data_IF_572361949845
#
_entry.id   IF_572361949845
#
_cell.length_a   1.000
_cell.length_b   1.000
_cell.length_c   1.000
_cell.angle_alpha   90.00
_cell.angle_beta   90.00
_cell.angle_gamma   90.00
#
_symmetry.space_group_name_H-M   'P 1'
#
loop_
_entity.id
_entity.type
_entity.pdbx_description
1 polymer ?
#
# COMPACT_ATOMS: atom_id res chain seq x y z
N UNK A 1 13.18 -9.80 -5.17
CA UNK A 1 12.36 -8.90 -3.60
C UNK A 1 10.87 -9.31 -3.85
N UNK A 2 9.75 -9.72 -3.08
CA UNK A 2 8.75 -9.58 -2.73
C UNK A 2 8.59 -8.28 -1.79
N UNK A 3 7.59 -7.53 -1.74
CA UNK A 3 7.38 -6.91 -1.21
C UNK A 3 5.50 -6.74 -1.06
N UNK A 4 5.04 -7.67 -0.38
CA UNK A 4 3.58 -7.50 0.46
C UNK A 4 3.05 -7.18 0.91
N UNK A 5 1.82 -6.66 0.96
CA UNK A 5 1.20 -6.01 2.35
C UNK A 5 0.82 -6.88 3.38
N UNK A 6 1.41 -7.19 4.13
CA UNK A 6 1.10 -7.98 5.89
C UNK A 6 1.32 -6.71 6.82
N UNK A 7 1.63 -6.05 6.74
CA UNK A 7 1.32 -4.46 7.84
C UNK A 7 0.57 -5.27 9.00
N UNK A 8 0.92 -5.03 10.43
CA UNK A 8 0.51 -5.61 11.83
C UNK A 8 0.11 -7.08 11.49
N UNK A 9 0.34 -7.70 10.67
CA UNK A 9 0.00 -8.90 10.67
C UNK A 9 0.50 -10.09 12.19
N UNK A 10 1.09 -9.64 13.01
CA UNK A 10 1.01 -9.82 14.63
C UNK A 10 -0.20 -9.39 15.19
N UNK A 11 -1.03 -8.65 14.61
CA UNK A 11 -2.00 -7.69 15.27
C UNK A 11 -3.32 -8.51 14.83
N UNK A 12 -3.04 -8.72 13.16
CA UNK A 12 -4.02 -9.27 12.46
C UNK A 12 -4.00 -10.58 11.89
N UNK A 13 -3.50 -11.57 12.87
CA UNK A 13 -2.86 -12.80 12.19
C UNK A 13 -3.90 -14.04 11.75
N UNK A 14 -4.81 -13.16 10.41
CA UNK A 14 -5.38 -14.06 9.58
C UNK A 14 -5.20 -13.84 7.98
N UNK A 15 -4.81 -15.19 7.45
CA UNK A 15 -4.58 -14.71 6.09
C UNK A 15 -6.05 -14.18 5.04
N UNK A 16 -7.32 -14.86 5.57
CA UNK A 16 -8.22 -15.24 5.18
C UNK A 16 -8.87 -13.95 5.44
N UNK A 17 -8.80 -12.98 6.49
CA UNK A 17 -9.09 -11.35 7.20
C UNK A 17 -9.24 -10.48 5.57
N UNK A 18 -8.57 -10.27 4.24
CA UNK A 18 -8.39 -9.49 3.63
C UNK A 18 -7.56 -8.38 3.73
N UNK A 19 -7.17 -8.53 5.14
CA UNK A 19 -6.25 -7.02 5.46
C UNK A 19 -5.02 -7.46 4.70
N UNK A 20 -4.48 -8.17 4.55
CA UNK A 20 -3.10 -8.03 4.19
C UNK A 20 -3.09 -8.88 2.71
N UNK A 21 -2.21 -8.71 1.89
CA UNK A 21 -1.77 -9.67 0.49
C UNK A 21 -1.98 -11.29 0.85
N UNK A 22 -2.59 -11.91 0.22
CA UNK A 22 -2.93 -13.36 0.65
C UNK A 22 -1.49 -13.84 0.48
N UNK A 23 -1.25 -15.03 0.92
CA UNK A 23 -0.10 -15.99 1.18
C UNK A 23 -0.28 -16.77 -0.73
N UNK A 24 -1.47 -17.14 -0.43
CA UNK A 24 -1.56 -17.96 -2.26
C UNK A 24 -1.11 -17.42 -3.22
N UNK A 25 -1.42 -15.80 -2.94
CA UNK A 25 -1.40 -14.73 -4.33
C UNK A 25 0.31 -14.91 -4.65
N UNK A 26 0.92 -14.66 -3.38
CA UNK A 26 2.34 -14.73 -3.41
C UNK A 26 3.18 -16.16 -3.85
N UNK A 27 2.50 -16.94 -3.56
CA UNK A 27 2.84 -18.06 -4.07
C UNK A 27 3.02 -18.52 -5.34
N UNK A 28 2.05 -18.10 -6.02
CA UNK A 28 1.31 -18.32 -7.71
C UNK A 28 2.58 -17.50 -8.38
N UNK A 29 2.87 -15.97 -7.56
CA UNK A 29 3.92 -15.06 -7.85
C UNK A 29 5.24 -16.02 -7.93
N UNK A 30 5.57 -16.60 -6.52
CA UNK A 30 7.14 -17.01 -6.75
C UNK A 30 7.15 -18.34 -7.89
N UNK A 31 5.91 -19.73 -7.89
CA UNK A 31 5.83 -20.44 -8.48
C UNK A 31 6.43 -19.99 -10.33
N UNK A 32 5.56 -18.81 -10.47
CA UNK A 32 5.79 -18.03 -11.57
C UNK A 32 7.42 -17.43 -12.19
N UNK A 33 7.85 -16.76 -10.80
CA UNK A 33 9.42 -16.58 -10.59
C UNK A 33 10.04 -17.70 -11.27
N UNK A 34 9.81 -18.59 -10.43
CA UNK A 34 10.81 -19.96 -10.34
C UNK A 34 10.52 -20.37 -11.78
N UNK A 35 9.69 -21.11 -12.42
CA UNK A 35 9.18 -21.24 -13.68
C UNK A 35 10.07 -20.51 -14.97
N UNK A 36 10.28 -19.36 -14.42
CA UNK A 36 11.25 -17.77 -15.43
C UNK A 36 12.31 -17.96 -14.75
N UNK A 37 13.21 -18.80 -14.03
CA UNK A 37 14.72 -18.90 -13.77
C UNK A 37 14.99 -18.07 -12.99
N UNK A 38 14.17 -17.57 -11.83
CA UNK A 38 14.88 -17.30 -10.46
C UNK A 38 15.36 -18.18 -10.00
N UNK A 39 16.89 -17.75 -9.50
CA UNK A 39 17.24 -18.68 -8.75
C UNK A 39 17.02 -19.45 -7.39
N UNK A 40 17.45 -20.49 -7.53
CA UNK A 40 16.78 -21.23 -6.28
C UNK A 40 17.41 -20.44 -5.19
N UNK A 41 16.30 -20.23 -3.77
CA UNK A 41 16.79 -19.73 -2.96
C UNK A 41 16.95 -18.21 -3.19
N UNK A 42 17.22 -17.44 -3.97
CA UNK A 42 17.34 -16.21 -4.41
C UNK A 42 15.77 -14.98 -4.51
N UNK A 43 14.96 -15.62 -4.15
CA UNK A 43 13.41 -14.69 -4.00
C UNK A 43 13.63 -14.72 -2.50
N UNK A 44 12.55 -12.93 -1.68
CA UNK A 44 13.25 -13.01 -1.18
C UNK A 44 11.32 -12.51 -0.30
N UNK A 45 10.91 -12.56 0.15
CA UNK A 45 9.83 -11.82 1.09
C UNK A 45 10.11 -10.82 2.40
N UNK A 46 10.07 -9.43 1.90
CA UNK A 46 10.28 -8.24 2.92
C UNK A 46 9.44 -7.57 3.35
N UNK A 47 8.80 -7.62 4.50
CA UNK A 47 7.54 -6.19 5.29
C UNK A 47 8.32 -6.81 6.42
N UNK A 48 7.50 -5.66 7.33
CA UNK A 48 7.01 -5.92 8.55
C UNK A 48 5.78 -6.01 9.36
N UNK A 49 5.50 -7.53 9.85
CA UNK A 49 3.97 -7.77 10.76
C UNK A 49 3.99 -7.43 11.76
N UNK A 50 5.25 -6.80 12.38
CA UNK A 50 5.19 -6.41 13.54
C UNK A 50 4.94 -4.66 13.78
N UNK A 51 5.09 -3.93 12.87
CA UNK A 51 4.88 -2.10 12.73
C UNK A 51 4.65 -1.67 14.37
N UNK A 52 5.67 -1.45 14.97
CA UNK A 52 5.91 -0.65 16.12
C UNK A 52 7.43 -0.63 16.82
N UNK A 53 8.65 -1.74 16.80
CA UNK A 53 9.69 -1.60 17.08
C UNK A 53 10.70 -2.75 16.02
N UNK A 54 11.77 -2.25 15.88
CA UNK A 54 13.23 -2.99 14.68
C UNK A 54 13.78 -3.67 16.23
N UNK A 55 13.90 -3.46 17.17
CA UNK A 55 14.99 -3.90 17.90
C UNK A 55 14.46 -4.91 18.81
N UNK A 56 12.82 -5.31 18.73
CA UNK A 56 12.39 -6.36 19.20
C UNK A 56 12.15 -7.46 18.40
N UNK A 57 11.93 -8.75 19.21
CA UNK A 57 11.73 -10.48 18.24
C UNK A 57 10.50 -10.06 17.11
N UNK A 58 10.23 -10.86 16.13
CA UNK A 58 9.10 -10.35 14.94
C UNK A 58 9.08 -12.21 15.17
N UNK A 59 7.80 -11.99 14.25
CA UNK A 59 7.10 -13.51 13.86
C UNK A 59 6.26 -13.52 13.49
N UNK A 60 5.80 -14.31 12.06
CA UNK A 60 5.10 -14.25 10.95
C UNK A 60 3.74 -15.53 11.50
N UNK A 61 3.83 -16.03 12.64
CA UNK A 61 2.92 -16.57 13.22
C UNK A 61 1.62 -16.16 12.58
N UNK A 62 0.68 -17.44 11.95
CA UNK A 62 -0.87 -16.72 11.94
C UNK A 62 -1.40 -16.00 10.63
N UNK A 63 0.05 -15.83 9.33
CA UNK A 63 -0.36 -14.36 8.58
C UNK A 63 -0.19 -15.55 7.38
N UNK A 64 0.19 -16.85 7.40
CA UNK A 64 0.27 -17.85 6.23
C UNK A 64 1.64 -17.60 5.91
N UNK A 65 2.97 -16.72 5.83
CA UNK A 65 3.38 -16.60 5.53
C UNK A 65 4.55 -17.72 5.79
N UNK A 66 4.79 -17.93 7.02
CA UNK A 66 5.70 -19.21 7.61
C UNK A 66 5.49 -20.52 6.73
N UNK A 67 4.12 -20.95 6.92
CA UNK A 67 3.85 -22.07 5.87
C UNK A 67 3.88 -21.86 4.20
N UNK A 68 4.14 -20.70 3.41
CA UNK A 68 4.72 -20.37 2.48
C UNK A 68 6.28 -20.29 2.67
N UNK A 69 6.94 -19.82 3.06
CA UNK A 69 7.88 -20.13 3.15
C UNK A 69 8.24 -21.62 3.35
N UNK A 70 8.22 -22.37 4.45
CA UNK A 70 8.11 -23.64 4.28
C UNK A 70 7.84 -24.36 3.07
N UNK A 71 6.78 -24.46 2.37
CA UNK A 71 6.59 -24.78 1.03
C UNK A 71 7.28 -24.45 -0.44
N UNK A 72 7.37 -22.96 -0.47
CA UNK A 72 8.55 -22.84 -1.27
C UNK A 72 9.70 -22.63 -1.11
N UNK A 73 10.98 -22.83 0.22
CA UNK A 73 12.05 -22.12 0.54
C UNK A 73 12.39 -20.63 0.22
N UNK A 74 11.18 -19.65 -0.10
CA UNK A 74 11.54 -18.12 -0.48
C UNK A 74 11.65 -17.77 1.43
N UNK A 75 12.56 -16.77 1.40
CA UNK A 75 13.87 -16.45 2.73
C UNK A 75 12.49 -15.13 3.35
N UNK A 76 11.88 -15.13 4.42
CA UNK A 76 11.17 -13.92 4.77
C UNK A 76 12.16 -13.15 5.55
N UNK A 77 11.89 -11.94 5.57
CA UNK A 77 12.88 -10.99 6.12
C UNK A 77 12.16 -9.99 6.59
N UNK A 78 12.58 -9.01 7.40
CA UNK A 78 11.94 -7.59 8.01
C UNK A 78 12.86 -6.66 7.82
N UNK A 79 12.76 -5.30 7.03
CA UNK A 79 13.13 -4.04 7.64
C UNK A 79 13.65 -4.11 8.96
N UNK A 80 14.93 -3.38 9.52
CA UNK A 80 15.23 -3.27 10.54
C UNK A 80 16.40 -2.56 10.57
N UNK A 81 17.10 -1.80 12.07
CA UNK A 81 17.63 -0.70 12.02
C UNK A 81 19.05 -0.60 11.42
N UNK A 82 19.87 -2.34 11.11
CA UNK A 82 21.01 -2.60 10.92
C UNK A 82 20.60 -3.21 9.30
N UNK A 83 19.44 -3.29 8.98
CA UNK A 83 19.43 -3.79 7.29
C UNK A 83 18.90 -2.70 6.58
N UNK A 84 18.72 -1.41 7.53
CA UNK A 84 18.10 -0.43 6.46
C UNK A 84 19.59 0.35 6.19
N UNK A 85 19.30 1.50 5.28
CA UNK A 85 20.50 2.20 4.70
C UNK A 85 19.34 3.55 4.23
N UNK A 86 20.25 4.86 5.02
CA UNK A 86 20.42 6.11 4.57
C UNK A 86 20.29 6.26 3.58
N UNK A 87 19.39 7.18 2.67
CA UNK A 87 19.22 7.86 1.38
C UNK A 87 18.51 8.63 0.89
N UNK A 88 19.46 9.54 0.20
CA UNK A 88 19.00 10.88 0.48
C UNK A 88 17.58 10.81 -0.84
N UNK A 89 16.69 11.72 -0.48
CA UNK A 89 15.35 12.23 -1.12
C UNK A 89 15.52 13.21 -2.24
N UNK A 90 15.59 12.72 -3.30
CA UNK A 90 16.09 13.88 -4.77
C UNK A 90 15.62 15.68 -4.42
N UNK A 91 13.72 15.47 -4.18
CA UNK A 91 13.07 16.89 -3.80
C UNK A 91 12.43 16.71 -2.92
N UNK A 92 12.59 16.51 -1.90
CA UNK A 92 12.21 16.24 -0.66
C UNK A 92 11.00 17.40 -0.09
N UNK A 93 9.71 16.76 0.00
CA UNK A 93 8.61 17.55 0.60
C UNK A 93 8.75 17.68 2.32
N UNK A 94 9.12 16.28 2.98
CA UNK A 94 9.66 16.30 4.85
C UNK A 94 11.02 15.89 5.02
N UNK A 95 11.19 14.76 3.98
CA UNK A 95 12.42 14.12 4.51
C UNK A 95 13.74 14.29 3.62
N UNK A 96 14.74 14.93 4.15
CA UNK A 96 15.92 15.18 3.43
C UNK A 96 16.28 14.33 2.92
N UNK A 97 16.44 13.12 3.95
CA UNK A 97 16.61 11.76 3.93
C UNK A 97 15.78 10.35 4.31
N UNK A 98 15.92 9.24 3.73
CA UNK A 98 15.37 7.97 4.62
C UNK A 98 16.02 6.63 4.73
N UNK A 99 15.90 6.21 6.11
CA UNK A 99 16.45 5.47 6.19
C UNK A 99 15.43 4.19 5.76
N UNK A 100 15.90 3.52 4.64
CA UNK A 100 15.16 2.08 4.00
C UNK A 100 15.69 0.89 4.09
N UNK A 101 15.06 0.37 3.66
CA UNK A 101 15.80 -1.36 3.56
C UNK A 101 16.92 -1.66 2.18
N UNK A 102 17.71 -2.08 3.02
CA UNK A 102 19.01 -2.05 1.97
C UNK A 102 18.47 -2.89 0.59
N UNK A 103 17.89 -3.79 0.85
CA UNK A 103 17.37 -5.02 -0.21
C UNK A 103 16.48 -3.96 -1.51
N UNK A 104 15.67 -3.06 -0.59
CA UNK A 104 14.79 -2.16 -1.81
C UNK A 104 15.28 -1.24 -3.00
N UNK A 105 16.65 -1.00 -2.47
CA UNK A 105 17.61 -0.13 -3.17
C UNK A 105 18.66 -0.46 -3.30
N UNK A 106 19.01 -2.01 -3.88
CA UNK A 106 19.91 -2.24 -3.49
C UNK A 106 20.13 -2.30 -5.45
N UNK A 107 20.80 -2.40 -6.28
CA UNK A 107 21.51 -2.33 -7.46
C UNK A 107 21.07 -3.95 -8.42
N UNK A 108 21.68 -4.70 -7.39
CA UNK A 108 21.37 -6.18 -8.20
C UNK A 108 19.74 -6.73 -7.66
N UNK A 109 18.64 -5.91 -7.09
CA UNK A 109 17.52 -6.50 -6.49
C UNK A 109 16.70 -5.87 -7.50
N UNK A 110 15.40 -7.06 -8.01
CA UNK A 110 14.62 -6.42 -8.53
C UNK A 110 13.63 -6.98 -7.47
N UNK A 111 12.89 -5.39 -7.17
CA UNK A 111 11.69 -5.09 -5.96
C UNK A 111 10.18 -4.99 -7.13
N UNK A 112 9.57 -6.21 -6.65
CA UNK A 112 8.34 -6.72 -6.95
C UNK A 112 7.81 -6.08 -5.98
N UNK A 113 6.44 -5.01 -5.89
CA UNK A 113 5.50 -4.65 -4.92
C UNK A 113 4.09 -4.98 -5.17
N UNK A 114 3.66 -5.88 -3.92
CA UNK A 114 2.62 -6.69 -4.08
C UNK A 114 1.63 -6.36 -2.95
N UNK A 115 0.95 -4.68 -3.48
CA UNK A 115 -0.28 -4.47 -2.44
C UNK A 115 -1.33 -5.21 -2.74
N UNK A 116 -2.07 -5.06 -1.56
CA UNK A 116 -3.61 -5.39 -1.21
C UNK A 116 -4.65 -4.80 -1.89
N UNK A 117 -5.55 -4.75 -2.66
CA UNK A 117 -6.71 -3.48 -3.19
C UNK A 117 -7.79 -3.50 -1.60
N UNK A 118 -7.03 -2.53 -1.11
CA UNK A 118 -8.24 -2.28 -0.01
C UNK A 118 -8.59 -0.59 0.25
N UNK A 119 -9.70 -0.69 0.79
CA UNK A 119 -9.81 0.61 1.52
C UNK A 119 -8.75 1.64 2.55
N UNK A 120 -8.59 2.69 2.88
CA UNK A 120 -7.83 3.11 4.37
C UNK A 120 -9.08 4.69 4.60
N UNK A 121 -9.13 4.35 6.12
CA UNK A 121 -9.36 5.80 6.34
C UNK A 121 -9.12 7.15 6.32
N UNK A 122 -7.28 7.45 6.39
CA UNK A 122 -6.63 8.14 5.91
C UNK A 122 -6.55 8.02 4.16
N UNK A 123 -5.66 7.27 3.71
CA UNK A 123 -5.33 7.74 2.47
C UNK A 123 -6.80 6.89 1.20
N UNK A 124 -7.37 6.97 1.98
CA UNK A 124 -8.66 6.49 1.23
C UNK A 124 -8.71 5.29 0.75
N UNK A 125 -6.85 4.95 -0.18
CA UNK A 125 -6.92 3.77 -0.63
C UNK A 125 -5.76 3.16 0.13
N UNK A 126 -5.10 1.58 0.18
CA UNK A 126 -3.80 1.14 0.43
C UNK A 126 -4.05 0.39 -1.13
N UNK A 127 -2.56 0.91 -1.97
CA UNK A 127 -2.22 0.27 -2.79
C UNK A 127 -0.75 0.76 -2.97
N UNK A 128 -0.19 0.66 -4.19
CA UNK A 128 1.62 0.65 -4.01
C UNK A 128 1.97 1.49 -3.48
N UNK A 129 1.91 2.82 -3.62
CA UNK A 129 2.56 3.66 -2.80
C UNK A 129 2.43 3.63 -1.66
N UNK A 130 1.61 3.17 -0.94
CA UNK A 130 1.44 3.21 0.71
C UNK A 130 2.10 1.90 1.04
N UNK A 131 2.08 0.71 0.02
CA UNK A 131 2.89 -0.01 0.74
C UNK A 131 3.95 -0.54 0.65
N UNK A 132 4.80 0.59 0.44
CA UNK A 132 6.69 1.06 0.21
C UNK A 132 6.53 1.62 1.52
N UNK A 133 5.78 1.89 2.52
CA UNK A 133 6.00 2.55 4.05
C UNK A 133 6.61 1.44 4.65
N UNK A 134 6.21 0.32 4.42
CA UNK A 134 6.76 -1.15 4.98
C UNK A 134 8.07 -1.48 4.96
N UNK A 135 8.64 -0.63 3.42
CA UNK A 135 10.17 -0.56 3.43
C UNK A 135 11.06 0.37 3.98
N UNK A 136 10.44 1.26 4.56
CA UNK A 136 11.17 2.00 5.45
C UNK A 136 11.11 1.95 6.97
N UNK A 137 12.53 2.56 7.76
CA UNK A 137 12.43 1.72 9.12
C UNK A 137 11.49 2.46 9.80
N UNK A 138 10.54 1.03 10.99
CA UNK A 138 9.57 1.86 11.52
C UNK A 138 9.85 2.86 12.47
N UNK A 139 10.96 3.47 13.09
CA UNK A 139 10.78 4.52 13.81
C UNK A 139 10.79 6.17 12.41
N UNK A 140 11.13 6.01 11.14
CA UNK A 140 10.55 6.85 10.23
C UNK A 140 9.07 7.45 9.90
N UNK A 141 9.00 5.70 9.47
CA UNK A 141 7.67 5.40 8.55
C UNK A 141 6.07 5.45 9.27
N UNK A 142 6.09 6.02 10.46
CA UNK A 142 5.01 6.15 11.32
C UNK A 142 4.01 7.60 10.94
N UNK A 143 4.21 7.49 9.28
CA UNK A 143 3.38 8.89 8.35
C UNK A 143 1.89 9.55 9.39
N UNK A 144 1.29 8.61 9.15
CA UNK A 144 -0.09 9.30 10.01
C UNK A 144 0.03 9.64 11.04
N UNK A 145 0.43 9.07 12.18
CA UNK A 145 1.15 9.18 13.41
C UNK A 145 1.86 10.41 13.63
N UNK A 146 2.49 11.09 12.55
CA UNK A 146 3.99 12.27 12.55
C UNK A 146 2.73 13.41 11.65
N UNK A 147 2.19 13.33 10.71
CA UNK A 147 1.00 13.83 10.12
C UNK A 147 0.29 14.73 11.02
N UNK A 148 -0.16 13.94 12.02
CA UNK A 148 -1.12 14.14 13.35
C UNK A 148 -0.67 15.50 13.77
N UNK A 149 0.83 15.01 14.21
CA UNK A 149 1.58 15.91 15.03
C UNK A 149 1.67 17.79 14.87
N UNK A 150 1.82 17.29 13.05
CA UNK A 150 1.99 18.27 12.87
C UNK A 150 1.21 19.18 12.78
N UNK A 151 0.06 18.62 12.52
CA UNK A 151 -1.48 19.30 12.47
C UNK A 151 -1.63 19.79 13.90
N UNK A 152 -1.50 19.05 15.03
CA UNK A 152 -1.24 19.38 16.36
C UNK A 152 -0.83 20.91 16.42
N UNK A 153 0.53 20.94 16.15
CA UNK A 153 2.03 22.30 16.35
C UNK A 153 1.27 23.05 15.61
N UNK A 154 0.36 22.74 14.46
CA UNK A 154 0.21 24.28 13.72
C UNK A 154 -0.92 25.04 14.23
N UNK A 155 -1.75 24.16 15.33
CA UNK A 155 -2.86 25.00 15.97
C UNK A 155 -4.07 24.10 14.86
N UNK A 156 -4.37 23.53 14.26
CA UNK A 156 -5.28 23.39 13.36
C UNK A 156 -6.30 22.32 14.13
N UNK A 157 -5.68 21.16 14.89
CA UNK A 157 -6.58 20.57 15.56
C UNK A 157 -7.46 21.70 16.47
N UNK A 158 -8.52 21.40 16.45
CA UNK A 158 -9.65 22.02 18.21
C UNK A 158 -9.36 21.03 19.18
N UNK A 159 -9.85 22.32 20.60
CA UNK A 159 -9.63 21.42 21.90
C UNK A 159 -10.27 19.97 21.77
N UNK A 160 -11.43 19.95 20.43
CA UNK A 160 -12.46 18.75 21.08
C UNK A 160 -11.72 17.41 20.25
N UNK A 161 -10.06 17.43 19.66
CA UNK A 161 -9.43 16.80 19.40
C UNK A 161 -9.10 15.71 20.06
N UNK A 162 -9.57 15.33 21.55
CA UNK A 162 -9.55 14.31 22.51
C UNK A 162 -10.51 13.64 22.72
N UNK A 163 -11.96 14.22 21.44
CA UNK A 163 -12.81 12.93 21.27
C UNK A 163 -12.74 11.85 20.23
N UNK A 164 -14.13 11.12 19.87
CA UNK A 164 -13.96 10.39 18.75
C UNK A 164 -14.22 11.81 17.65
N UNK A 165 -13.59 11.06 16.75
CA UNK A 165 -13.05 11.74 15.04
C UNK A 165 -14.65 11.99 14.81
N UNK A 166 -15.55 10.86 14.41
CA UNK A 166 -16.70 11.53 14.08
C UNK A 166 -17.65 12.57 14.69
N UNK A 167 -17.17 12.85 15.70
CA UNK A 167 -17.76 14.23 16.76
C UNK A 167 -17.47 15.41 16.18
N UNK A 168 -16.35 15.34 15.38
CA UNK A 168 -15.57 17.00 15.58
C UNK A 168 -14.75 16.95 14.14
N UNK A 169 -14.12 15.91 13.77
CA UNK A 169 -13.13 16.17 12.22
C UNK A 169 -14.23 16.47 11.06
N UNK A 170 -14.05 17.42 10.38
CA UNK A 170 -14.36 17.77 9.17
C UNK A 170 -13.77 17.23 8.31
N UNK A 171 -14.19 17.50 6.65
CA UNK A 171 -13.22 17.16 5.63
C UNK A 171 -11.85 17.83 5.73
N UNK A 172 -11.84 19.30 5.65
CA UNK A 172 -10.77 19.98 5.53
C UNK A 172 -9.65 19.43 6.84
N UNK A 173 -9.83 19.32 7.87
CA UNK A 173 -8.86 18.64 8.84
C UNK A 173 -8.12 17.40 8.22
N UNK A 174 -9.68 16.20 7.55
CA UNK A 174 -9.11 14.97 7.00
C UNK A 174 -8.09 15.46 6.11
N UNK A 175 -8.56 16.13 5.22
CA UNK A 175 -7.76 16.81 3.91
C UNK A 175 -6.14 17.06 4.43
N UNK A 176 -6.17 17.78 5.13
CA UNK A 176 -5.10 18.35 5.72
C UNK A 176 -4.38 17.20 6.46
N UNK A 177 -4.64 16.03 6.73
CA UNK A 177 -4.05 15.00 7.51
C UNK A 177 -3.86 14.06 6.34
N UNK A 178 -4.43 13.83 5.43
CA UNK A 178 -4.17 13.23 3.66
C UNK A 178 -2.76 14.13 3.48
N UNK A 179 -2.92 15.27 3.02
CA UNK A 179 -1.31 16.00 2.73
C UNK A 179 -0.37 15.94 3.34
N UNK A 180 -0.48 15.74 4.68
CA UNK A 180 0.85 15.25 5.79
C UNK A 180 0.97 14.10 5.15
N UNK A 181 0.44 13.16 5.44
CA UNK A 181 0.42 11.61 4.33
C UNK A 181 1.23 11.70 3.52
N UNK A 182 0.43 12.08 2.44
CA UNK A 182 1.07 11.68 0.80
C UNK A 182 2.14 12.97 0.43
N UNK A 183 2.21 14.26 1.38
CA UNK A 183 4.25 14.48 1.15
C UNK A 183 5.19 13.26 1.74
N UNK A 184 4.82 12.25 2.82
CA UNK A 184 5.96 11.33 3.12
C UNK A 184 5.84 10.45 1.67
N UNK A 185 4.73 10.08 1.77
CA UNK A 185 4.67 9.15 0.85
C UNK A 185 5.54 9.24 -0.89
N UNK A 186 5.52 10.25 -0.96
CA UNK A 186 5.87 10.70 -2.60
C UNK A 186 7.29 10.69 -1.96
N UNK A 187 7.91 11.46 -0.61
CA UNK A 187 9.60 11.12 -0.37
C UNK A 187 10.03 9.81 -0.38
N UNK A 188 9.10 8.75 -0.04
CA UNK A 188 9.26 7.25 -0.05
C UNK A 188 9.22 6.96 -1.50
N UNK A 189 8.46 7.38 -2.37
CA UNK A 189 8.27 6.88 -3.77
C UNK A 189 9.32 7.46 -4.89
N UNK A 190 9.84 8.83 -4.12
CA UNK A 190 11.43 9.09 -4.98
C UNK A 190 12.73 8.03 -4.72
N UNK A 191 12.64 7.67 -3.68
CA UNK A 191 13.66 6.68 -3.16
C UNK A 191 13.77 5.23 -3.62
N UNK A 192 12.74 4.35 -3.16
CA UNK A 192 12.09 3.06 -3.12
C UNK A 192 11.40 3.22 -4.96
N UNK A 193 11.81 2.54 -6.08
CA UNK A 193 11.14 2.57 -7.25
C UNK A 193 10.78 1.01 -7.70
N UNK A 194 9.78 0.02 -7.42
CA UNK A 194 9.59 -0.74 -7.60
C UNK A 194 10.09 -1.38 -9.51
N UNK A 195 10.59 -2.40 -9.29
CA UNK A 195 10.61 -2.46 -11.05
C UNK A 195 9.02 -3.32 -11.55
N UNK A 196 8.76 -3.57 -10.61
CA UNK A 196 6.76 -3.99 -10.51
C UNK A 196 5.87 -3.74 -10.03
N UNK A 197 4.84 -3.42 -10.13
CA UNK A 197 4.00 -3.39 -8.96
C UNK A 197 2.80 -4.21 -9.57
N UNK A 198 2.43 -5.48 -8.53
CA UNK A 198 0.93 -6.34 -8.52
C UNK A 198 0.33 -5.86 -7.54
N UNK A 199 -0.83 -5.21 -7.47
CA UNK A 199 -1.96 -5.43 -7.13
C UNK A 199 -2.95 -6.46 -6.77
N UNK A 200 -2.91 -7.16 -5.43
CA UNK A 200 -3.52 -8.35 -5.39
C UNK A 200 -4.86 -7.63 -5.31
N UNK A 201 -6.20 -8.03 -5.86
CA UNK A 201 -7.17 -7.84 -5.76
C UNK A 201 -8.60 -8.94 -5.83
N UNK A 202 -8.08 -10.56 -5.92
CA UNK A 202 -8.76 -11.53 -5.95
C UNK A 202 -9.76 -11.35 -4.87
N UNK A 203 -9.38 -10.81 -3.60
CA UNK A 203 -10.23 -10.36 -2.71
C UNK A 203 -10.12 -9.44 -2.27
N UNK A 204 -11.09 -8.01 -2.75
CA UNK A 204 -10.81 -6.74 -2.51
C UNK A 204 -11.26 -6.77 -0.80
N UNK A 205 -11.20 -5.39 -0.13
CA UNK A 205 -11.48 -4.99 1.03
C UNK A 205 -11.92 -3.73 1.11
N UNK A 206 -13.10 -3.25 1.56
CA UNK A 206 -13.73 -1.57 1.91
C UNK A 206 -13.52 -1.50 3.29
N UNK A 207 -14.08 -0.59 4.07
CA UNK A 207 -13.82 -0.08 5.14
C UNK A 207 -12.85 0.80 5.78
N UNK A 208 -11.99 0.92 6.96
CA UNK A 208 -10.95 1.11 7.35
C UNK A 208 -9.45 1.34 7.28
N UNK A 209 -9.71 -0.20 6.38
CA UNK A 209 -8.38 -0.74 6.25
C UNK A 209 -7.72 -1.80 7.20
N UNK A 210 -8.60 -2.02 7.92
CA UNK A 210 -8.30 -3.26 8.64
C UNK A 210 -9.48 -3.94 9.00
N UNK A 211 -10.34 -3.78 10.12
CA UNK A 211 -10.92 -4.98 11.19
C UNK A 211 -12.21 -3.85 10.67
N UNK A 212 -12.58 -2.97 10.63
CA UNK A 212 -14.07 -2.79 10.43
C UNK A 212 -14.09 -2.33 8.93
N UNK A 213 -15.07 -3.30 7.79
CA UNK A 213 -14.81 -3.34 6.60
C UNK A 213 -15.55 -4.60 6.37
N UNK A 214 -15.85 -4.69 4.89
CA UNK A 214 -16.18 -6.26 4.04
C UNK A 214 -15.08 -6.31 3.15
N UNK A 215 -15.09 -7.91 2.81
CA UNK A 215 -14.54 -8.93 1.76
C UNK A 215 -15.34 -8.96 0.36
N UNK A 216 -14.75 -8.39 -0.99
CA UNK A 216 -15.49 -8.47 -1.92
C UNK A 216 -14.81 -9.31 -3.31
N UNK A 217 -15.08 -10.01 -3.77
CA UNK A 217 -14.64 -10.97 -4.73
C UNK A 217 -14.80 -10.16 -6.26
N UNK A 218 -13.14 -9.58 -5.91
CA UNK A 218 -13.26 -9.01 -7.64
C UNK A 218 -12.59 -9.73 -8.67
N UNK A 219 -11.93 -10.36 -7.96
CA UNK A 219 -11.18 -11.22 -8.99
C UNK A 219 -10.23 -10.35 -9.88
N UNK A 220 -9.29 -9.35 -9.42
CA UNK A 220 -9.11 -8.71 -10.19
C UNK A 220 -7.30 -8.52 -9.74
N UNK A 221 -6.36 -9.03 -10.23
CA UNK A 221 -5.31 -8.14 -10.40
C UNK A 221 -4.58 -7.22 -11.46
N UNK A 222 -3.66 -6.07 -10.94
CA UNK A 222 -3.49 -4.86 -11.77
C UNK A 222 -2.24 -4.62 -12.09
N UNK A 223 -1.36 -4.74 -12.84
CA UNK A 223 0.17 -4.67 -12.61
C UNK A 223 0.52 -3.58 -13.91
N UNK A 224 1.86 -2.93 -13.39
CA UNK A 224 2.32 -2.15 -13.72
C UNK A 224 3.68 -1.63 -13.97
N UNK A 225 4.81 -1.47 -14.34
CA UNK A 225 6.33 -0.61 -14.19
C UNK A 225 6.14 0.90 -13.13
N UNK A 226 4.90 1.40 -13.10
CA UNK A 226 4.86 2.71 -12.81
C UNK A 226 3.87 2.70 -11.76
N UNK A 227 3.91 2.78 -10.41
CA UNK A 227 3.39 2.68 -9.30
C UNK A 227 1.94 3.90 -8.97
N UNK A 228 2.46 4.90 -9.62
CA UNK A 228 1.26 5.94 -9.49
C UNK A 228 0.02 5.42 -11.01
N UNK A 229 0.18 5.41 -12.16
CA UNK A 229 -0.10 4.63 -13.02
C UNK A 229 -1.26 3.35 -12.50
N UNK A 230 -0.80 2.51 -11.42
CA UNK A 230 -0.98 1.44 -11.04
C UNK A 230 -2.27 1.77 -10.09
N UNK A 231 -1.89 2.36 -8.75
CA UNK A 231 -2.78 3.41 -8.17
C UNK A 231 -4.04 3.62 -8.87
N UNK A 232 -3.59 4.72 -9.77
CA UNK A 232 -4.78 4.96 -10.83
C UNK A 232 -5.96 4.13 -11.08
N UNK A 233 -5.22 3.37 -11.98
CA UNK A 233 -6.03 2.50 -12.37
C UNK A 233 -6.87 1.63 -11.44
N UNK A 234 -6.43 0.88 -10.06
CA UNK A 234 -6.83 0.52 -9.26
C UNK A 234 -8.07 1.05 -8.72
N UNK A 235 -7.29 2.45 -8.13
CA UNK A 235 -8.65 3.23 -7.65
C UNK A 235 -9.47 3.62 -8.42
N UNK A 236 -9.61 3.73 -9.13
CA UNK A 236 -10.54 3.61 -10.50
C UNK A 236 -11.48 2.74 -10.41
N UNK A 237 -10.73 1.31 -10.33
CA UNK A 237 -11.41 0.12 -10.43
C UNK A 237 -11.86 -0.12 -8.90
N UNK A 238 -12.04 0.41 -7.98
CA UNK A 238 -12.28 0.64 -6.75
C UNK A 238 -13.67 1.36 -6.94
N UNK A 239 -13.65 2.52 -7.31
CA UNK A 239 -15.06 3.51 -7.99
C UNK A 239 -14.65 5.02 -7.31
N UNK A 240 -13.55 4.87 -6.60
CA UNK A 240 -13.04 6.30 -7.09
C UNK A 240 -12.55 7.17 -8.17
N UNK A 241 -12.36 8.76 -7.72
CA UNK A 241 -12.04 9.20 -8.78
C UNK A 241 -10.06 9.63 -8.89
N UNK A 242 -9.07 8.98 -9.57
CA UNK A 242 -7.98 9.03 -9.39
C UNK A 242 -7.42 10.67 -9.28
N UNK A 243 -7.98 11.53 -9.48
CA UNK A 243 -7.36 12.88 -10.23
C UNK A 243 -7.96 13.48 -8.32
N UNK A 244 -8.62 12.87 -7.79
CA UNK A 244 -9.55 13.41 -6.41
C UNK A 244 -8.42 12.77 -5.20
N UNK A 245 -7.86 11.81 -5.21
CA UNK A 245 -7.36 11.03 -4.09
C UNK A 245 -5.99 11.86 -3.67
N UNK A 246 -5.73 12.93 -2.97
CA UNK A 246 -4.46 13.71 -2.42
C UNK A 246 -3.44 13.00 -2.65
N UNK A 247 -2.91 11.83 -2.37
CA UNK A 247 -1.80 10.84 -2.28
C UNK A 247 -1.44 11.05 -3.96
N UNK A 248 -2.23 10.76 -4.61
CA UNK A 248 -2.06 10.87 -6.32
C UNK A 248 -1.76 12.08 -6.85
N UNK A 249 -2.65 13.42 -6.34
CA UNK A 249 -2.26 14.78 -6.69
C UNK A 249 -1.15 15.19 -6.83
N UNK A 250 -0.57 14.43 -5.42
CA UNK A 250 0.83 14.73 -4.86
C UNK A 250 1.89 13.81 -5.56
N UNK A 251 1.70 12.87 -5.88
CA UNK A 251 2.69 11.77 -6.79
C UNK A 251 2.84 12.40 -8.04
N UNK A 252 1.80 12.66 -8.81
CA UNK A 252 1.70 13.47 -9.88
C UNK A 252 2.55 14.05 -9.85
N UNK A 253 2.42 15.31 -9.41
CA UNK A 253 2.74 16.65 -9.33
C UNK A 253 4.45 16.41 -9.26
N UNK A 254 4.85 15.68 -8.70
CA UNK A 254 6.16 15.57 -8.03
C UNK A 254 6.61 14.59 -9.44
N UNK A 255 5.82 14.44 -10.56
CA UNK A 255 6.67 13.53 -11.92
C UNK A 255 6.93 12.35 -11.58
N UNK A 256 6.06 11.66 -11.17
CA UNK A 256 6.50 10.20 -10.40
C UNK A 256 5.09 9.02 -11.32
N UNK A 257 4.32 9.50 -11.87
CA UNK A 257 3.55 9.18 -12.36
C UNK A 257 1.97 10.28 -13.05
N UNK A 258 1.49 9.93 -13.78
CA UNK A 258 -0.25 10.36 -14.15
C UNK A 258 -0.99 9.54 -13.42
N UNK A 259 -1.93 10.48 -12.55
CA UNK A 259 -3.56 10.08 -12.15
C UNK A 259 -4.03 10.57 -13.56
N UNK A 260 -4.07 10.64 -14.30
CA UNK A 260 -5.05 11.21 -15.29
C UNK A 260 -5.44 9.55 -16.27
N UNK A 261 -6.46 9.23 -15.93
CA UNK A 261 -6.62 8.00 -16.57
C UNK A 261 -6.29 7.95 -17.98
N UNK A 262 -6.49 8.99 -18.96
CA UNK A 262 -6.44 9.40 -20.45
C UNK A 262 -5.10 9.61 -20.52
N UNK A 263 -4.03 9.65 -20.06
CA UNK A 263 -2.82 9.40 -20.41
C UNK A 263 -2.09 7.98 -20.51
N UNK A 264 -2.65 6.85 -19.52
CA UNK A 264 -2.95 5.72 -19.34
C UNK A 264 -3.35 4.76 -20.74
N UNK A 265 -2.36 3.86 -20.91
CA UNK A 265 -2.54 3.03 -21.28
C UNK A 265 -2.97 1.36 -20.84
N UNK A 266 -3.93 1.51 -20.96
CA UNK A 266 -4.70 -0.07 -20.24
C UNK A 266 -4.75 -1.06 -20.94
N UNK A 267 -4.54 -2.41 -20.74
CA UNK A 267 -4.14 -3.38 -21.01
C UNK A 267 -4.95 -4.81 -20.30
N UNK A 268 -6.02 -5.44 -20.80
CA UNK A 268 -6.18 -6.85 -20.16
C UNK A 268 -5.59 -7.95 -20.56
N UNK A 269 -5.95 -9.45 -19.91
CA UNK A 269 -5.29 -10.55 -20.77
C UNK A 269 -6.53 -11.52 -20.89
N UNK A 270 -6.72 -11.73 -22.05
CA UNK A 270 -8.13 -12.18 -22.59
C UNK A 270 -7.36 -13.70 -22.98
N UNK A 271 -7.75 -14.52 -23.32
CA UNK A 271 -7.04 -16.19 -23.43
C UNK A 271 -5.79 -16.45 -23.60
N UNK A 272 -4.97 -15.49 -22.78
CA UNK A 272 -3.60 -15.88 -22.39
C UNK A 272 -2.80 -14.49 -23.37
N UNK A 273 -3.57 -13.84 -24.18
CA UNK A 273 -2.96 -12.66 -24.66
C UNK A 273 -3.07 -11.38 -23.93
N UNK A 274 -2.34 -10.14 -24.37
CA UNK A 274 -2.38 -8.89 -23.68
C UNK A 274 -2.94 -7.95 -24.53
N UNK A 275 -4.34 -7.65 -24.14
CA UNK A 275 -4.93 -6.97 -25.45
C UNK A 275 -5.47 -5.52 -24.91
N UNK A 276 -5.37 -4.31 -25.89
CA UNK A 276 -6.17 -3.23 -25.40
C UNK A 276 -7.26 -3.06 -24.30
N UNK A 277 -7.38 -2.29 -23.28
CA UNK A 277 -8.40 -2.31 -22.66
C UNK A 277 -9.50 -1.76 -23.30
N UNK A 278 -10.67 -2.24 -24.16
CA UNK A 278 -11.57 -1.22 -24.76
C UNK A 278 -12.54 -0.46 -23.64
N UNK A 279 -13.26 -1.27 -22.50
CA UNK A 279 -13.77 -0.85 -22.02
C UNK A 279 -13.63 -0.94 -20.08
N UNK A 280 -12.75 0.04 -19.76
CA UNK A 280 -12.29 -0.04 -18.40
C UNK A 280 -13.42 -0.01 -17.32
N UNK A 281 -14.54 0.67 -17.65
CA UNK A 281 -15.49 0.63 -16.69
C UNK A 281 -16.68 -0.44 -16.46
N UNK A 282 -16.42 -1.35 -17.20
CA UNK A 282 -16.89 -2.60 -17.34
C UNK A 282 -16.48 -3.43 -16.10
N UNK A 283 -15.18 -3.23 -15.68
CA UNK A 283 -14.45 -3.98 -14.75
C UNK A 283 -14.62 -3.09 -13.69
N UNK A 284 -14.94 -1.59 -13.21
CA UNK A 284 -15.31 -0.99 -12.19
C UNK A 284 -16.38 -1.75 -11.55
N UNK A 285 -15.92 -2.05 -9.92
CA UNK A 285 -16.81 -2.23 -8.81
C UNK A 285 -17.91 -1.49 -8.39
N UNK A 286 -19.44 -1.93 -8.49
CA UNK A 286 -20.76 -1.32 -8.47
C UNK A 286 -21.32 -2.41 -7.54
N UNK A 287 -21.84 -1.91 -6.53
CA UNK A 287 -21.35 -0.05 -6.22
C UNK A 287 -20.03 -0.44 -5.96
N UNK A 288 -19.32 1.09 -5.58
CA UNK A 288 -18.08 1.79 -5.26
C UNK A 288 -17.78 0.94 -3.99
N UNK A 289 -16.43 0.99 -3.62
CA UNK A 289 -16.07 0.72 -2.56
C UNK A 289 -16.51 1.75 -1.57
N UNK A 290 -16.25 1.28 -0.43
CA UNK A 290 -16.72 2.52 1.01
C UNK A 290 -15.63 2.36 1.58
N UNK A 291 -15.64 3.68 1.81
CA UNK A 291 -14.71 4.33 3.15
C UNK A 291 -15.01 4.85 4.04
N UNK A 292 -14.80 3.70 5.40
CA UNK A 292 -14.54 4.52 6.65
C UNK A 292 -13.59 5.44 7.19
N UNK A 293 -13.68 6.84 7.03
CA UNK A 293 -13.09 7.69 7.36
C UNK A 293 -13.23 8.01 8.99
N UNK A 294 -14.46 8.27 9.32
CA UNK A 294 -14.43 8.38 11.03
C UNK A 294 -14.37 9.31 11.24
N UNK A 295 -15.26 10.61 9.71
CA UNK A 295 -15.10 11.70 10.17
C UNK A 295 -16.76 12.37 10.73
N UNK A 296 -16.93 13.77 10.77
CA UNK A 296 -18.21 14.38 11.09
C UNK A 296 -19.12 14.42 9.64
N UNK A 297 -20.36 13.73 10.16
CA UNK A 297 -21.45 13.70 8.88
C UNK A 297 -21.48 12.78 8.22
N UNK A 298 -20.25 11.40 8.17
CA UNK A 298 -20.11 10.34 7.81
C UNK A 298 -21.15 9.54 8.41
N UNK A 299 -22.26 9.41 7.21
CA UNK A 299 -23.13 7.83 8.08
C UNK A 299 -22.37 6.41 8.23
N UNK A 300 -22.56 5.80 9.05
CA UNK A 300 -22.01 4.47 9.32
C UNK A 300 -22.50 3.94 8.18
N UNK A 301 -21.58 2.77 8.38
CA UNK A 301 -21.95 1.17 7.67
C UNK A 301 -22.80 0.82 8.41
N UNK A 302 -23.76 0.45 7.97
CA UNK A 302 -24.79 -0.65 8.99
C UNK A 302 -23.99 -1.90 8.88
N UNK A 303 -23.44 -1.97 10.29
CA UNK A 303 -22.76 -3.11 10.65
C UNK A 303 -22.97 -4.38 10.10
#
# INVERSE_FOLDING_TARGET
MLKPNVTAGEHHADPDSGIGTHPAFVGGLIDSLAGRGARPGGVYIVEDPRDTDDNQPRHWRGTGYDELSRMTGVKLRCPTTYTCVKKRVPQPQVFPRLNVSRMAVAADSVLINVPKLKTHNLAIATLCLKNLMGLVNVFDRHYCGQAWRELAAAGVLPEAAGRPREEWMDERIHAAWQEGLARRLVDTAQVIRPHLNIVEGVVGREGTGFQRGRNFPLGLAIAGVNMVAVDSVASYLMGFDPARLIYLQHAAAAGLGSNDLAQLRVYVVEDGAVVPCRDLEALRARPPLRVIRNIAGEQALAS
#
